data_IF_547789007470
#
_entry.id   IF_547789007470
#
_cell.length_a   1.000
_cell.length_b   1.000
_cell.length_c   1.000
_cell.angle_alpha   90.00
_cell.angle_beta   90.00
_cell.angle_gamma   90.00
#
_symmetry.space_group_name_H-M   'P 1'
#
loop_
_entity.id
_entity.type
_entity.pdbx_description
1 polymer ?
#
# COMPACT_ATOMS: atom_id res chain seq x y z
N UNK A 1 -8.09 5.91 2.93
CA UNK A 1 -6.75 5.78 3.07
C UNK A 1 -5.84 5.15 2.70
N UNK A 2 -5.46 5.15 1.70
CA UNK A 2 -3.83 4.58 1.59
C UNK A 2 -2.90 4.06 2.77
N UNK A 3 -2.82 3.20 3.12
CA UNK A 3 -1.41 2.65 4.18
C UNK A 3 -1.01 1.26 3.47
N UNK A 4 0.53 1.33 3.14
CA UNK A 4 0.41 -0.34 3.10
C UNK A 4 1.48 -0.87 4.31
N UNK A 5 1.92 -2.48 4.11
CA UNK A 5 2.54 -2.74 5.34
C UNK A 5 2.91 -4.90 4.81
N UNK A 6 3.90 -4.72 4.99
CA UNK A 6 4.98 -5.86 5.08
C UNK A 6 4.45 -6.91 6.13
N UNK A 7 3.86 -8.06 5.63
CA UNK A 7 3.77 -9.03 6.51
C UNK A 7 4.46 -10.11 6.00
N UNK A 8 5.60 -10.32 7.27
CA UNK A 8 6.77 -11.18 7.09
C UNK A 8 6.17 -12.54 7.28
N UNK A 9 6.41 -13.80 6.31
CA UNK A 9 6.06 -14.92 6.58
C UNK A 9 6.45 -16.29 7.86
N UNK A 10 7.75 -15.99 8.22
CA UNK A 10 8.61 -16.68 9.22
C UNK A 10 8.15 -16.17 10.21
N UNK A 11 8.00 -14.77 10.50
CA UNK A 11 7.45 -14.48 12.23
C UNK A 11 6.41 -14.77 12.23
N UNK A 12 5.27 -14.52 11.25
CA UNK A 12 3.90 -14.63 11.25
C UNK A 12 3.39 -16.49 11.58
N UNK A 13 4.07 -17.28 10.79
CA UNK A 13 3.98 -18.97 11.41
C UNK A 13 4.38 -19.15 12.88
N UNK A 14 5.19 -18.21 13.44
CA UNK A 14 5.98 -18.74 14.92
C UNK A 14 4.33 -17.51 15.68
N UNK A 15 4.67 -16.58 15.72
CA UNK A 15 3.97 -14.95 16.63
C UNK A 15 2.27 -15.06 16.03
N UNK A 16 1.82 -15.69 14.92
CA UNK A 16 0.76 -15.02 14.32
C UNK A 16 0.71 -13.88 13.62
N UNK A 17 -0.19 -13.19 13.95
CA UNK A 17 -0.45 -11.40 13.17
C UNK A 17 -0.84 -10.54 14.47
N UNK A 18 -1.11 -10.95 15.70
CA UNK A 18 -1.64 -10.42 16.93
C UNK A 18 0.14 -10.22 17.42
N UNK A 19 0.82 -9.27 16.75
CA UNK A 19 2.01 -9.03 17.26
C UNK A 19 2.39 -7.91 18.28
N UNK A 20 2.45 -8.22 19.54
CA UNK A 20 2.89 -7.15 21.01
C UNK A 20 3.91 -6.25 20.78
N UNK A 21 5.20 -6.64 19.91
CA UNK A 21 6.50 -6.03 20.13
C UNK A 21 6.31 -4.69 19.82
N UNK A 22 7.42 -4.30 20.87
CA UNK A 22 7.04 -2.64 20.10
C UNK A 22 7.78 -2.48 18.59
N UNK A 23 7.36 -1.63 17.86
CA UNK A 23 7.07 -1.40 16.82
C UNK A 23 8.78 -0.49 15.63
N UNK A 24 9.43 -0.90 16.74
CA UNK A 24 10.93 0.09 16.60
C UNK A 24 11.78 -1.41 16.36
N UNK A 25 11.09 -2.95 16.64
CA UNK A 25 11.96 -3.83 16.92
C UNK A 25 11.63 -4.51 15.48
N UNK A 26 11.73 -3.79 14.48
CA UNK A 26 11.29 -4.39 12.81
C UNK A 26 11.59 -5.59 12.93
N UNK A 27 12.76 -6.04 12.53
CA UNK A 27 13.41 -7.74 12.86
C UNK A 27 12.75 -8.85 12.79
N UNK A 28 11.62 -8.74 14.39
CA UNK A 28 11.49 -9.17 15.00
C UNK A 28 9.72 -9.80 14.99
N UNK A 29 9.23 -8.75 14.21
CA UNK A 29 8.04 -8.00 14.12
C UNK A 29 7.35 -9.09 12.82
N UNK A 30 5.54 -9.81 13.52
CA UNK A 30 5.37 -10.21 12.34
C UNK A 30 4.98 -9.24 11.64
N UNK A 31 4.69 -8.53 11.34
CA UNK A 31 4.42 -7.06 10.25
C UNK A 31 5.03 -5.88 10.70
N UNK A 32 5.08 -4.86 9.16
CA UNK A 32 5.65 -3.64 9.67
C UNK A 32 5.05 -2.43 8.87
N UNK A 33 4.76 -1.69 9.41
CA UNK A 33 4.19 -0.32 8.93
C UNK A 33 4.86 -0.03 7.21
N UNK A 34 4.51 0.05 6.27
CA UNK A 34 5.72 0.72 5.21
C UNK A 34 4.69 1.68 4.24
N UNK A 35 5.93 2.27 3.48
CA UNK A 35 5.55 3.47 2.17
C UNK A 35 4.62 1.98 1.51
N UNK A 36 4.00 3.10 0.70
CA UNK A 36 2.87 1.95 -0.39
C UNK A 36 4.06 2.14 -1.54
N UNK A 37 3.51 0.63 -1.95
CA UNK A 37 4.62 -0.14 -2.69
C UNK A 37 5.87 -0.91 -2.26
N UNK A 38 6.11 -0.69 -1.10
CA UNK A 38 7.12 -1.74 -0.09
C UNK A 38 6.66 -2.45 0.69
N UNK A 39 5.42 -2.76 0.91
CA UNK A 39 4.46 -3.92 1.79
C UNK A 39 4.21 -4.39 0.42
N UNK A 40 3.29 -4.57 -0.22
CA UNK A 40 3.11 -5.21 -1.51
C UNK A 40 3.51 -4.53 -2.89
N UNK A 41 3.32 -5.20 -3.91
CA UNK A 41 3.76 -4.71 -5.06
C UNK A 41 3.05 -4.01 -5.57
N UNK A 42 3.47 -3.06 -6.48
CA UNK A 42 2.04 -2.28 -7.19
C UNK A 42 1.19 -2.87 -8.17
N UNK A 43 0.92 -3.90 -8.20
CA UNK A 43 -0.33 -4.93 -8.75
C UNK A 43 -1.19 -4.94 -7.93
N UNK A 44 -0.98 -5.87 -6.74
CA UNK A 44 -2.15 -4.73 -5.73
C UNK A 44 -3.02 -4.00 -5.35
N UNK A 45 -1.87 -2.78 -5.65
CA UNK A 45 -2.31 -1.06 -5.69
C UNK A 45 -3.27 -0.90 -6.53
N UNK A 46 -2.63 -1.65 -8.24
CA UNK A 46 -3.48 -1.47 -9.16
C UNK A 46 -4.67 -2.34 -9.35
N UNK A 47 -4.82 -3.64 -8.73
CA UNK A 47 -6.01 -4.50 -8.29
C UNK A 47 -7.02 -3.29 -7.25
N UNK A 48 -6.74 -3.09 -6.45
CA UNK A 48 -7.40 -2.09 -5.27
C UNK A 48 -7.95 -0.85 -6.26
N UNK A 49 -7.48 0.11 -6.94
CA UNK A 49 -7.80 1.18 -7.29
C UNK A 49 -8.65 0.81 -8.53
N UNK A 50 -8.19 -0.41 -9.35
CA UNK A 50 -8.88 -1.14 -10.25
C UNK A 50 -10.40 -1.29 -9.91
N UNK A 51 -10.88 -1.92 -8.34
CA UNK A 51 -11.93 -2.18 -7.58
C UNK A 51 -12.95 -1.42 -7.37
N UNK A 52 -11.92 0.09 -6.96
CA UNK A 52 -12.58 1.22 -6.20
C UNK A 52 -13.04 1.67 -7.76
N UNK A 53 -12.71 1.48 -8.97
CA UNK A 53 -13.38 2.17 -9.91
C UNK A 53 -14.30 1.50 -10.32
N UNK A 54 -14.38 0.23 -10.14
CA UNK A 54 -15.82 -0.66 -10.71
C UNK A 54 -17.12 -0.54 -9.66
N UNK A 55 -16.63 -0.35 -8.56
CA UNK A 55 -17.70 -0.11 -7.96
C UNK A 55 -18.20 1.74 -8.32
N UNK A 56 -17.60 2.46 -9.12
CA UNK A 56 -17.68 4.37 -9.67
C UNK A 56 -17.17 4.72 -8.02
N UNK A 57 -16.13 4.83 -7.41
CA UNK A 57 -15.38 5.39 -6.54
C UNK A 57 -14.86 6.17 -7.35
N UNK A 58 -14.73 7.98 -6.90
CA UNK A 58 -14.52 8.98 -8.07
C UNK A 58 -13.61 9.88 -6.81
N UNK A 59 -13.59 9.39 -5.56
CA UNK A 59 -13.09 10.30 -4.79
C UNK A 59 -11.64 10.38 -4.63
N UNK A 60 -11.28 11.07 -3.47
CA UNK A 60 -9.90 10.56 -2.89
C UNK A 60 -8.87 9.44 -2.56
N UNK A 61 -8.17 9.71 -2.87
CA UNK A 61 -6.70 8.08 -1.81
C UNK A 61 -5.97 9.40 -1.09
N UNK A 62 -6.46 9.28 0.33
CA UNK A 62 -5.35 10.30 0.78
C UNK A 62 -4.36 8.90 1.53
N UNK A 63 -3.06 9.86 1.28
CA UNK A 63 -1.99 8.81 2.16
C UNK A 63 -2.03 9.12 3.15
N UNK A 64 -1.25 8.02 3.67
CA UNK A 64 -1.30 7.90 5.70
C UNK A 64 0.65 7.15 5.67
N UNK A 65 1.43 7.85 6.49
CA UNK A 65 2.52 7.40 5.90
C UNK A 65 3.22 7.07 7.99
N UNK A 66 3.77 5.86 8.20
CA UNK A 66 3.97 5.23 9.27
C UNK A 66 5.54 4.50 8.93
N UNK A 67 6.09 4.90 7.85
CA UNK A 67 6.77 3.80 7.64
C UNK A 67 8.47 3.99 8.21
N UNK A 68 8.84 3.07 9.40
CA UNK A 68 10.18 2.91 10.71
C UNK A 68 10.97 3.14 9.66
N UNK A 69 11.31 2.67 8.52
CA UNK A 69 13.05 2.74 7.71
C UNK A 69 12.85 3.84 6.79
N UNK A 70 12.03 4.74 6.99
CA UNK A 70 12.34 6.05 5.93
C UNK A 70 11.98 7.06 6.69
N UNK A 71 12.53 8.04 6.19
CA UNK A 71 12.15 9.70 6.52
C UNK A 71 10.70 9.94 6.37
N UNK A 72 10.06 11.02 7.08
CA UNK A 72 8.81 11.50 6.50
C UNK A 72 8.78 11.78 5.06
N UNK A 73 9.94 13.11 4.84
CA UNK A 73 9.80 13.11 2.89
C UNK A 73 9.79 12.41 2.36
N UNK A 74 10.90 11.39 2.51
CA UNK A 74 11.18 10.28 1.40
C UNK A 74 9.85 9.37 1.50
N UNK A 75 9.40 8.85 2.59
CA UNK A 75 8.05 7.94 2.85
C UNK A 75 6.83 8.59 2.11
N UNK A 76 6.50 9.62 2.31
CA UNK A 76 5.12 10.35 1.51
C UNK A 76 5.50 10.70 0.25
N UNK A 77 7.17 10.99 -0.25
CA UNK A 77 7.33 11.30 -2.03
C UNK A 77 7.27 9.52 -2.51
N UNK A 78 7.71 8.84 -1.90
CA UNK A 78 7.68 7.60 -2.40
C UNK A 78 6.45 6.73 -2.78
N UNK A 79 5.66 6.88 -1.58
CA UNK A 79 3.85 6.75 -1.65
C UNK A 79 3.20 7.18 -2.88
N UNK A 80 3.35 8.84 -2.69
CA UNK A 80 3.13 9.33 -3.65
C UNK A 80 3.26 8.79 -4.90
N UNK A 81 4.28 8.67 -5.50
CA UNK A 81 4.65 8.59 -6.68
C UNK A 81 4.48 6.75 -6.92
N UNK A 82 3.87 6.01 -5.98
CA UNK A 82 3.52 4.61 -6.34
C UNK A 82 1.68 4.93 -6.37
N UNK A 83 1.19 5.82 -5.93
CA UNK A 83 -0.22 6.24 -5.90
C UNK A 83 -0.68 6.51 -6.99
N UNK A 84 0.42 7.54 -7.37
CA UNK A 84 0.01 8.31 -9.03
C UNK A 84 0.69 7.21 -10.13
N UNK A 85 1.39 6.35 -9.83
CA UNK A 85 1.85 4.95 -11.14
C UNK A 85 -0.09 4.54 -11.13
N UNK A 86 -0.59 4.03 -9.96
CA UNK A 86 -1.32 3.03 -9.72
C UNK A 86 -2.90 4.01 -10.51
N UNK A 87 -3.30 5.10 -9.75
CA UNK A 87 -4.38 5.98 -10.18
C UNK A 87 -4.56 5.93 -11.42
N UNK A 88 -5.73 5.38 -12.14
CA UNK A 88 -6.51 6.04 -13.08
C UNK A 88 -7.51 7.37 -13.44
N UNK A 89 -6.60 8.63 -13.78
CA UNK A 89 -7.34 9.45 -13.76
C UNK A 89 -8.67 10.15 -14.84
N UNK A 90 -8.59 9.12 -15.68
CA UNK A 90 -9.02 9.28 -17.09
C UNK A 90 -10.49 8.35 -17.74
N UNK A 91 -11.51 8.66 -17.98
CA UNK A 91 -12.69 7.96 -18.01
C UNK A 91 -12.13 6.84 -19.23
N UNK A 92 -12.89 5.53 -19.40
CA UNK A 92 -12.56 4.53 -20.23
C UNK A 92 -13.15 5.73 -21.11
N UNK A 93 -12.81 5.43 -22.41
CA UNK A 93 -12.77 5.36 -23.84
C UNK A 93 -13.29 4.82 -24.46
N UNK A 94 -13.40 4.47 -25.99
CA UNK A 94 -14.59 3.37 -26.38
C UNK A 94 -14.22 2.36 -26.79
N UNK A 95 -14.84 1.58 -26.98
CA UNK A 95 -13.56 -0.09 -26.77
C UNK A 95 -13.74 -0.60 -28.38
N UNK A 96 -12.98 -0.23 -28.86
CA UNK A 96 -12.43 -0.32 -30.52
C UNK A 96 -11.98 -2.03 -31.34
N UNK A 97 -12.19 -2.42 -30.09
CA UNK A 97 -11.30 -3.99 -29.96
C UNK A 97 -12.91 -5.37 -30.07
N UNK A 98 -13.82 -4.56 -29.13
CA UNK A 98 -14.85 -5.41 -28.71
C UNK A 98 -15.95 -5.61 -30.28
#
# INVERSE_FOLDING_TARGET
>A
HGKDCYVDPYNVAINGCNDHKPYTDIPHRSWTFRSIGYGHDLKVWKDIVSALRMVGYDHAISLEHEDGMMSFDEGVKKGLDALKEVVTVESAGEMFWA
#
